data_IF_449025739853
#
_entry.id   IF_449025739853
#
_cell.length_a   1.000
_cell.length_b   1.000
_cell.length_c   1.000
_cell.angle_alpha   90.00
_cell.angle_beta   90.00
_cell.angle_gamma   90.00
#
_symmetry.space_group_name_H-M   'P 1'
#
loop_
_entity.id
_entity.type
_entity.pdbx_description
1 polymer ?
#
# COMPACT_ATOMS: atom_id res chain seq x y z
N UNK A 1 -20.94 -6.22 -3.79
CA UNK A 1 -21.28 -5.09 -3.00
C UNK A 1 -21.54 -4.32 -4.66
N UNK A 2 -22.61 -3.36 -4.28
CA UNK A 2 -22.32 -2.30 -5.08
C UNK A 2 -21.08 -0.73 -4.46
N UNK A 3 -21.22 -0.28 -6.21
CA UNK A 3 -19.81 0.84 -6.13
C UNK A 3 -20.04 1.73 -4.72
N UNK A 4 -21.01 2.37 -3.82
CA UNK A 4 -20.88 2.99 -3.20
C UNK A 4 -21.16 2.56 -1.78
N UNK A 5 -21.59 0.98 -1.79
CA UNK A 5 -21.25 0.38 -0.70
C UNK A 5 -19.96 0.25 -0.17
N UNK A 6 -19.15 -0.34 -1.45
CA UNK A 6 -18.06 0.00 -1.26
C UNK A 6 -16.79 0.77 -0.71
N UNK A 7 -17.19 1.66 -1.42
CA UNK A 7 -16.60 3.27 -1.43
C UNK A 7 -17.07 4.03 0.06
N UNK A 8 -17.78 4.12 0.47
CA UNK A 8 -18.62 4.10 1.76
C UNK A 8 -18.42 3.12 2.78
N UNK A 9 -18.02 2.30 3.19
CA UNK A 9 -17.81 1.07 4.22
C UNK A 9 -16.49 0.45 4.35
N UNK A 10 -15.42 0.74 3.19
CA UNK A 10 -13.98 0.23 3.25
C UNK A 10 -13.59 0.40 4.38
N UNK A 11 -12.34 -0.64 4.97
CA UNK A 11 -11.53 -0.52 5.61
C UNK A 11 -10.17 -1.04 5.70
N UNK A 12 -9.26 -0.16 5.87
CA UNK A 12 -7.74 -0.48 6.40
C UNK A 12 -7.95 -2.04 7.35
N UNK A 13 -7.21 -3.28 6.26
CA UNK A 13 -6.72 -4.29 7.15
C UNK A 13 -5.76 -4.28 7.72
N UNK A 14 -4.97 -4.82 8.54
CA UNK A 14 -4.12 -5.21 9.54
C UNK A 14 -4.09 -6.59 9.61
N UNK A 15 -4.91 -7.28 9.95
CA UNK A 15 -4.56 -8.61 10.33
C UNK A 15 -5.09 -9.36 9.29
N UNK A 16 -4.22 -10.52 8.64
CA UNK A 16 -4.58 -11.44 7.43
C UNK A 16 -4.54 -12.63 7.73
N UNK A 17 -5.44 -14.04 6.47
CA UNK A 17 -5.01 -15.12 7.21
C UNK A 17 -3.86 -15.15 6.44
N UNK A 18 -2.69 -16.51 6.56
CA UNK A 18 -1.91 -17.11 5.70
C UNK A 18 -2.08 -17.79 4.37
N UNK A 19 -3.37 -17.50 4.17
CA UNK A 19 -3.80 -18.14 3.30
C UNK A 19 -3.70 -17.05 1.52
N UNK A 20 -2.87 -17.65 0.41
CA UNK A 20 -2.93 -16.89 -0.24
C UNK A 20 -3.83 -16.39 -1.23
N UNK A 21 -4.31 -15.13 -1.74
CA UNK A 21 -5.52 -14.83 -2.56
C UNK A 21 -5.35 -15.72 -3.92
N UNK A 22 -6.62 -16.17 -4.66
CA UNK A 22 -6.27 -16.52 -6.07
C UNK A 22 -6.03 -15.56 -7.12
N UNK A 23 -5.44 -16.37 -7.84
CA UNK A 23 -4.89 -15.37 -9.25
C UNK A 23 -5.92 -14.90 -9.84
N UNK A 24 -6.71 -15.37 -9.68
CA UNK A 24 -8.30 -14.25 -10.32
C UNK A 24 -8.83 -13.26 -9.68
N UNK A 25 -8.71 -13.41 -8.22
CA UNK A 25 -8.97 -12.45 -7.35
C UNK A 25 -7.65 -11.21 -7.65
N UNK A 26 -6.32 -11.62 -7.46
CA UNK A 26 -4.89 -10.68 -7.93
C UNK A 26 -5.32 -9.96 -8.99
N UNK A 27 -5.82 -10.85 -9.59
CA UNK A 27 -6.04 -10.16 -11.47
C UNK A 27 -7.01 -9.24 -11.86
N UNK A 28 -8.29 -9.15 -10.81
CA UNK A 28 -8.80 -8.36 -10.71
C UNK A 28 -8.86 -6.97 -9.81
N UNK A 29 -7.92 -6.90 -8.67
CA UNK A 29 -7.51 -5.82 -8.25
C UNK A 29 -6.69 -5.20 -8.94
N UNK A 30 -5.69 -6.35 -9.38
CA UNK A 30 -4.75 -5.05 -10.31
C UNK A 30 -5.09 -4.24 -12.04
N UNK A 31 -6.62 -5.09 -12.53
CA UNK A 31 -7.41 -5.04 -13.23
C UNK A 31 -7.72 -3.40 -12.74
N UNK A 32 -8.24 -3.39 -11.57
CA UNK A 32 -8.87 -2.26 -10.64
C UNK A 32 -7.75 -0.99 -10.50
N UNK A 33 -6.74 -1.43 -10.27
CA UNK A 33 -5.57 -0.20 -10.46
C UNK A 33 -5.31 0.34 -11.51
N UNK A 34 -4.74 -0.87 -12.17
CA UNK A 34 -4.56 -0.39 -13.92
C UNK A 34 -5.53 0.40 -14.58
N UNK A 35 -7.03 0.50 -14.03
CA UNK A 35 -7.87 1.06 -14.38
C UNK A 35 -8.26 2.53 -14.05
N UNK A 36 -7.19 3.03 -12.49
CA UNK A 36 -7.47 4.51 -12.05
C UNK A 36 -6.65 5.64 -13.19
N UNK A 37 -7.96 6.52 -13.11
CA UNK A 37 -7.56 7.64 -14.11
C UNK A 37 -6.19 8.27 -13.64
N UNK A 38 -5.52 8.56 -14.88
CA UNK A 38 -3.91 9.47 -14.53
C UNK A 38 -3.86 10.71 -15.12
N UNK A 39 -3.02 11.47 -14.83
CA UNK A 39 -3.00 13.29 -15.68
C UNK A 39 -2.84 12.52 -17.31
N UNK A 40 -3.54 13.30 -17.78
CA UNK A 40 -3.67 13.37 -19.64
C UNK A 40 -3.78 11.50 -20.50
N UNK A 41 -3.95 10.75 -19.45
CA UNK A 41 -4.03 9.77 -19.57
C UNK A 41 -2.95 8.82 -19.72
N UNK A 42 -1.53 9.44 -19.19
CA UNK A 42 -0.05 8.79 -19.30
C UNK A 42 0.05 7.39 -19.12
N UNK A 43 -1.02 6.85 -17.76
CA UNK A 43 -0.76 5.40 -17.02
C UNK A 43 0.77 4.92 -16.92
N UNK A 44 1.47 5.82 -16.59
CA UNK A 44 2.89 5.51 -15.94
C UNK A 44 3.18 4.67 -14.73
N UNK A 45 2.42 4.59 -14.22
CA UNK A 45 2.40 3.72 -12.87
C UNK A 45 2.89 2.26 -13.52
N UNK A 46 3.90 1.90 -12.35
CA UNK A 46 3.88 0.36 -12.34
C UNK A 46 4.20 -0.42 -11.22
N UNK A 47 3.42 -1.53 -11.26
CA UNK A 47 2.80 -2.68 -9.61
C UNK A 47 3.94 -3.48 -10.08
N UNK A 48 4.36 -3.59 -8.56
CA UNK A 48 5.25 -4.53 -8.84
C UNK A 48 4.70 -5.91 -7.41
N UNK A 49 4.46 -6.99 -8.22
CA UNK A 49 3.71 -8.11 -7.01
C UNK A 49 4.64 -8.98 -6.52
N UNK A 50 4.47 -8.92 -5.24
CA UNK A 50 5.46 -9.57 -4.61
C UNK A 50 4.62 -11.18 -4.08
N UNK A 51 4.55 -12.31 -3.83
CA UNK A 51 3.82 -13.18 -3.00
C UNK A 51 4.93 -14.26 -2.71
N UNK A 52 5.92 -14.36 -3.27
CA UNK A 52 7.33 -15.00 -2.48
C UNK A 52 7.28 -14.61 -1.02
N UNK A 53 6.71 -15.56 -0.06
CA UNK A 53 6.86 -15.09 1.39
C UNK A 53 8.47 -15.38 1.77
N UNK A 54 9.98 -16.11 1.50
CA UNK A 54 11.26 -15.34 1.93
C UNK A 54 11.54 -14.22 0.86
N UNK A 55 10.89 -13.84 -0.21
CA UNK A 55 11.01 -12.75 -0.65
C UNK A 55 10.80 -11.36 0.15
N UNK A 56 9.19 -11.59 0.64
CA UNK A 56 8.69 -10.98 1.56
C UNK A 56 9.39 -10.34 2.78
N UNK A 57 10.01 -11.86 3.16
CA UNK A 57 10.74 -11.49 4.62
C UNK A 57 12.01 -10.89 4.27
N UNK A 58 12.79 -11.21 2.86
CA UNK A 58 14.25 -10.52 3.14
C UNK A 58 13.86 -9.05 2.10
N UNK A 59 12.90 -8.69 2.30
CA UNK A 59 12.77 -7.18 2.18
C UNK A 59 12.39 -6.50 3.37
N UNK A 60 11.88 -7.51 4.65
CA UNK A 60 11.81 -6.75 5.72
C UNK A 60 12.87 -6.57 6.46
N UNK A 61 13.80 -7.78 6.33
CA UNK A 61 15.44 -8.37 7.57
C UNK A 61 16.52 -7.06 6.83
N UNK A 62 15.99 -6.47 5.41
CA UNK A 62 16.75 -5.68 4.79
C UNK A 62 16.76 -4.10 5.50
N UNK A 63 15.81 -3.70 7.08
CA UNK A 63 15.60 -2.64 7.52
C UNK A 63 14.94 -1.73 6.92
N UNK A 64 13.96 -2.17 5.60
CA UNK A 64 13.18 -1.60 4.37
C UNK A 64 12.05 -0.92 5.35
N UNK A 65 11.41 -1.05 5.88
CA UNK A 65 10.36 -0.87 6.95
C UNK A 65 10.53 -0.78 8.39
N UNK A 66 11.22 0.34 8.98
CA UNK A 66 11.34 0.71 10.78
C UNK A 66 9.88 1.20 10.68
N UNK A 67 9.18 0.49 10.92
CA UNK A 67 8.15 1.54 11.89
C UNK A 67 8.59 2.42 12.50
N UNK A 68 8.34 3.62 12.48
CA UNK A 68 8.24 4.48 13.87
C UNK A 68 7.19 4.58 14.06
N UNK A 69 7.24 4.60 15.76
CA UNK A 69 6.32 4.86 16.32
C UNK A 69 6.33 6.48 17.20
N UNK A 70 5.71 7.43 16.84
CA UNK A 70 5.53 8.68 17.28
C UNK A 70 4.94 8.59 18.53
N UNK A 71 5.76 9.34 19.45
CA UNK A 71 5.29 8.77 21.09
C UNK A 71 5.59 10.88 21.54
N UNK A 72 4.01 10.87 21.88
CA UNK A 72 4.21 12.27 21.64
C UNK A 72 4.51 12.39 23.74
N UNK A 73 5.31 12.28 23.75
CA UNK A 73 5.42 13.02 25.33
C UNK A 73 4.75 13.94 25.79
N UNK A 74 4.89 14.40 27.28
CA UNK A 74 3.90 15.59 27.62
C UNK A 74 4.65 17.02 27.93
N UNK A 75 5.75 16.45 26.98
CA UNK A 75 6.49 17.95 27.29
C UNK A 75 7.35 18.52 25.58
N UNK A 76 6.48 18.10 24.48
CA UNK A 76 6.18 18.60 23.30
C UNK A 76 7.46 17.72 22.54
N UNK A 77 7.99 16.54 23.39
CA UNK A 77 9.14 16.21 22.54
C UNK A 77 8.72 14.81 21.64
N UNK A 78 9.10 14.70 20.70
CA UNK A 78 8.66 13.69 19.71
C UNK A 78 9.94 12.91 19.47
N UNK A 79 9.74 11.95 20.40
CA UNK A 79 10.55 10.39 20.23
C UNK A 79 10.16 9.51 19.54
N UNK A 80 10.66 9.51 18.14
CA UNK A 80 10.68 8.67 17.09
C UNK A 80 11.97 7.17 17.75
N UNK A 81 10.66 5.94 18.28
CA UNK A 81 11.21 4.65 18.37
C UNK A 81 11.21 4.14 17.17
N UNK A 82 12.16 3.29 16.49
CA UNK A 82 12.15 2.19 15.62
C UNK A 82 12.09 0.94 16.36
N UNK A 83 10.96 -0.06 15.74
CA UNK A 83 10.68 -0.98 16.14
C UNK A 83 11.42 -2.06 14.93
N UNK A 84 12.84 -2.78 15.19
CA UNK A 84 13.25 -3.27 13.75
C UNK A 84 12.70 -5.06 13.30
N UNK A 85 11.96 -5.00 14.88
CA UNK A 85 10.83 -6.45 14.73
C UNK A 85 9.43 -6.40 14.22
N UNK A 86 8.96 -5.29 14.22
CA UNK A 86 7.95 -5.03 13.39
C UNK A 86 7.48 -5.10 11.93
N UNK A 87 6.65 -6.24 11.91
CA UNK A 87 6.22 -6.14 10.40
C UNK A 87 5.32 -4.94 9.71
N UNK A 88 5.88 -4.29 9.14
CA UNK A 88 4.93 -3.11 8.33
C UNK A 88 4.25 -3.71 7.01
N UNK A 89 4.04 -4.86 6.93
CA UNK A 89 3.10 -5.62 5.96
C UNK A 89 2.22 -6.59 6.99
N UNK A 90 2.38 -6.58 8.02
CA UNK A 90 1.46 -7.17 9.09
C UNK A 90 1.06 -8.91 8.13
N UNK A 91 2.03 -9.81 8.36
CA UNK A 91 1.78 -10.57 7.96
C UNK A 91 1.19 -10.80 6.73
N UNK A 92 0.87 -9.89 5.82
CA UNK A 92 0.01 -10.24 4.71
C UNK A 92 0.70 -11.05 3.39
N UNK A 93 0.13 -11.94 2.78
CA UNK A 93 0.52 -13.15 1.47
C UNK A 93 0.77 -12.04 0.47
N UNK A 94 0.31 -11.02 -0.03
CA UNK A 94 0.64 -10.47 -1.21
C UNK A 94 1.00 -8.62 -0.97
N UNK A 95 2.13 -8.37 -1.60
CA UNK A 95 2.62 -6.61 -1.37
C UNK A 95 2.63 -6.71 -3.06
N UNK A 96 1.82 -5.48 -3.33
CA UNK A 96 1.77 -4.78 -4.33
C UNK A 96 2.54 -3.11 -3.98
N UNK A 97 3.62 -3.39 -4.61
CA UNK A 97 4.69 -1.94 -4.42
C UNK A 97 4.45 -1.06 -5.98
N UNK A 98 3.80 0.06 -5.64
CA UNK A 98 3.60 1.34 -6.57
C UNK A 98 4.80 2.12 -6.99
N UNK A 99 5.11 2.23 -8.22
CA UNK A 99 6.16 2.94 -8.10
C UNK A 99 5.50 3.96 -10.27
N UNK A 100 6.06 5.13 -10.00
CA UNK A 100 5.74 6.54 -10.84
C UNK A 100 7.17 6.66 -11.41
N UNK A 101 7.46 7.17 -12.74
CA UNK A 101 8.93 7.73 -13.21
C UNK A 101 9.01 8.73 -12.41
N UNK A 102 10.60 8.89 -11.89
CA UNK A 102 11.33 10.02 -11.42
C UNK A 102 10.76 11.64 -11.86
N UNK A 103 10.33 11.85 -13.02
CA UNK A 103 10.05 13.18 -13.59
C UNK A 103 9.19 13.18 -13.64
N UNK A 104 7.52 12.63 -13.50
CA UNK A 104 6.48 12.84 -13.80
C UNK A 104 5.93 13.36 -12.52
N UNK A 105 5.29 14.87 -13.10
CA UNK A 105 4.74 15.90 -12.20
C UNK A 105 3.73 15.65 -11.28
N UNK A 106 2.39 14.60 -11.96
CA UNK A 106 1.38 13.72 -11.42
C UNK A 106 2.00 12.40 -10.98
N UNK A 107 3.33 11.54 -10.65
CA UNK A 107 3.44 10.31 -10.28
C UNK A 107 2.56 10.13 -9.39
N UNK A 108 2.76 10.67 -7.92
CA UNK A 108 2.58 10.77 -6.71
C UNK A 108 0.97 11.13 -6.60
N UNK A 109 0.20 11.65 -7.22
CA UNK A 109 -1.27 11.50 -7.35
C UNK A 109 -1.59 10.39 -7.97
N UNK A 110 -1.12 10.32 -9.51
CA UNK A 110 -1.47 9.28 -9.84
C UNK A 110 -1.30 7.59 -9.32
N UNK A 111 -0.22 7.07 -8.98
CA UNK A 111 0.23 6.10 -8.01
C UNK A 111 -0.58 6.37 -7.00
N UNK A 112 -1.13 7.36 -6.39
CA UNK A 112 -1.82 7.17 -5.07
C UNK A 112 -3.70 6.75 -5.33
N UNK A 113 -3.65 7.26 -6.90
CA UNK A 113 -5.29 6.75 -7.32
C UNK A 113 -5.10 5.20 -7.70
N UNK A 114 -4.13 5.15 -7.74
CA UNK A 114 -3.99 3.02 -8.48
C UNK A 114 -3.95 2.66 -6.97
N UNK A 115 -3.17 2.67 -6.18
CA UNK A 115 -3.16 2.13 -4.38
C UNK A 115 -4.71 2.09 -4.73
N UNK A 116 -5.62 3.40 -4.36
CA UNK A 116 -7.04 3.61 -4.21
C UNK A 116 -8.23 2.35 -4.51
N UNK A 117 -7.86 2.70 -6.02
CA UNK A 117 -8.45 1.78 -7.02
C UNK A 117 -8.18 0.17 -6.35
N UNK A 118 -7.12 -0.12 -6.10
CA UNK A 118 -6.76 -1.47 -5.60
C UNK A 118 -7.33 -1.84 -4.34
N UNK A 119 -7.31 -0.65 -3.73
CA UNK A 119 -8.39 -1.60 -1.82
C UNK A 119 -9.98 -1.14 -2.59
N UNK A 120 -10.02 -0.20 -3.22
CA UNK A 120 -11.57 -0.55 -3.58
C UNK A 120 -12.21 -1.87 -4.10
N UNK A 121 -11.61 -2.11 -5.15
CA UNK A 121 -11.56 -3.92 -5.82
C UNK A 121 -11.37 -4.64 -5.03
N UNK A 122 -10.21 -4.80 -3.85
CA UNK A 122 -9.96 -6.33 -2.94
C UNK A 122 -11.05 -5.76 -1.82
N UNK A 123 -11.70 -4.87 -1.71
CA UNK A 123 -12.94 -5.13 -0.46
C UNK A 123 -14.00 -5.66 -1.06
N UNK A 124 -14.56 -4.58 -2.73
CA UNK A 124 -15.21 -5.53 -3.17
C UNK A 124 -15.25 -7.17 -3.43
N UNK A 125 -14.38 -7.44 -3.27
CA UNK A 125 -14.25 -8.94 -3.41
C UNK A 125 -14.41 -9.49 -2.31
N UNK A 126 -14.49 -8.89 -1.03
CA UNK A 126 -14.45 -9.06 0.12
C UNK A 126 -12.66 -9.51 0.59
N UNK A 127 -11.19 -9.10 0.34
CA UNK A 127 -9.99 -9.28 0.71
C UNK A 127 -9.87 -7.97 1.26
N UNK A 128 -9.02 -8.22 1.88
CA UNK A 128 -8.29 -7.10 2.98
C UNK A 128 -7.24 -6.70 2.41
N UNK A 129 -7.23 -5.13 2.71
CA UNK A 129 -6.12 -4.33 2.17
C UNK A 129 -5.93 -3.38 3.15
N UNK A 130 -4.41 -2.62 2.82
CA UNK A 130 -3.81 -1.55 3.75
C UNK A 130 -3.07 -0.72 2.81
N UNK A 131 -3.38 0.13 2.66
CA UNK A 131 -2.11 0.95 2.38
C UNK A 131 -0.67 0.95 2.75
N UNK A 132 0.16 0.79 2.74
CA UNK A 132 2.00 1.10 3.38
C UNK A 132 2.29 2.28 2.52
N UNK A 133 1.79 3.64 3.39
CA UNK A 133 3.23 4.71 2.94
C UNK A 133 4.54 4.81 2.66
N UNK A 134 4.70 4.11 3.93
CA UNK A 134 6.44 4.18 4.16
C UNK A 134 7.50 3.31 3.64
N UNK A 135 6.49 2.36 2.97
CA UNK A 135 7.25 1.13 2.04
C UNK A 135 8.48 1.55 1.09
N UNK A 136 7.72 3.11 0.73
CA UNK A 136 8.50 3.88 -0.56
C UNK A 136 10.04 4.44 -0.27
N UNK A 137 10.39 4.84 0.95
CA UNK A 137 11.44 4.95 1.98
C UNK A 137 12.62 3.90 2.03
N UNK A 138 11.79 2.76 2.12
CA UNK A 138 13.35 1.88 1.59
C UNK A 138 13.70 1.68 0.30
N UNK A 139 13.46 2.14 -0.48
CA UNK A 139 13.66 2.27 -2.10
C UNK A 139 14.43 3.63 -1.85
N UNK A 140 14.78 4.29 -1.30
CA UNK A 140 15.86 5.88 -1.84
C UNK A 140 17.09 4.78 -0.60
N UNK A 141 17.13 3.31 0.43
CA UNK A 141 18.50 2.83 0.81
C UNK A 141 18.68 1.95 -0.62
N UNK A 142 20.56 1.83 -0.56
CA UNK A 142 21.14 1.07 -1.19
C UNK A 142 20.77 -0.66 -1.37
N UNK A 143 20.27 -1.14 -0.45
CA UNK A 143 19.39 -2.18 -0.71
C UNK A 143 18.67 -2.19 -1.31
N UNK A 144 17.23 -1.07 -1.04
CA UNK A 144 16.39 -0.83 -1.90
C UNK A 144 16.78 -1.01 -3.45
N UNK A 145 17.67 0.03 -3.64
CA UNK A 145 18.08 0.01 -5.15
C UNK A 145 18.25 -0.95 -5.78
N UNK A 146 18.72 -2.28 -4.89
CA UNK A 146 18.89 -3.86 -5.61
C UNK A 146 17.88 -4.05 -6.72
N UNK A 147 16.95 -3.71 -5.70
CA UNK A 147 15.50 -4.46 -6.40
C UNK A 147 14.92 -3.44 -7.40
N UNK A 148 15.05 -2.62 -7.20
CA UNK A 148 14.74 -1.34 -7.95
C UNK A 148 15.80 -1.50 -9.74
N UNK A 149 17.49 -2.26 -9.41
CA UNK A 149 17.65 -2.69 -10.72
C UNK A 149 17.16 -4.27 -11.42
N UNK A 150 17.21 -5.13 -10.22
CA UNK A 150 16.12 -6.29 -10.09
C UNK A 150 14.58 -6.26 -10.98
N UNK A 151 13.99 -5.12 -11.21
CA UNK A 151 12.90 -4.90 -11.49
C UNK A 151 13.02 -3.77 -12.84
N UNK A 152 13.94 -3.18 -12.79
CA UNK A 152 14.44 -2.50 -14.17
C UNK A 152 13.55 -1.44 -14.16
N UNK A 153 13.57 -0.74 -13.05
CA UNK A 153 13.02 0.63 -12.20
C UNK A 153 13.51 1.43 -11.93
N UNK A 154 14.83 1.53 -12.30
CA UNK A 154 16.08 2.95 -11.35
C UNK A 154 15.83 3.97 -12.36
N UNK A 155 14.79 4.38 -13.10
CA UNK A 155 14.08 5.61 -13.13
C UNK A 155 12.86 6.03 -12.28
N UNK A 156 12.46 5.55 -10.92
CA UNK A 156 11.17 5.24 -11.04
C UNK A 156 11.63 5.55 -8.95
N UNK A 157 9.73 5.98 -8.56
CA UNK A 157 10.17 5.73 -7.42
C UNK A 157 9.15 5.41 -6.63
N UNK A 158 9.25 5.01 -5.22
CA UNK A 158 8.39 3.91 -5.22
C UNK A 158 6.92 5.10 -4.14
N UNK A 159 5.37 5.26 -4.58
CA UNK A 159 4.63 5.28 -4.32
C UNK A 159 4.27 5.34 -2.71
N UNK A 160 4.53 3.60 -2.21
CA UNK A 160 4.18 3.12 -1.31
C UNK A 160 3.54 1.58 -1.82
N UNK A 161 2.71 0.69 -0.72
CA UNK A 161 2.24 -0.87 -1.39
C UNK A 161 0.67 -0.47 -0.80
N UNK A 162 0.09 -1.29 -1.32
CA UNK A 162 -0.86 -2.14 -1.29
C UNK A 162 -0.88 -3.59 -0.85
N UNK A 163 -0.83 -4.11 0.27
CA UNK A 163 -0.73 -5.17 1.34
C UNK A 163 -2.34 -5.75 0.72
N UNK A 164 -2.26 -6.85 0.29
CA UNK A 164 -3.22 -7.89 0.59
C UNK A 164 -3.50 -9.08 0.91
N UNK A 165 -4.44 -9.64 1.26
CA UNK A 165 -4.66 -10.83 1.65
C UNK A 165 -6.45 -11.46 2.28
N UNK A 166 -6.94 -12.47 2.54
CA UNK A 166 -7.95 -12.74 3.57
C UNK A 166 -8.10 -12.35 4.76
N UNK A 167 -9.25 -11.52 5.17
CA UNK A 167 -9.67 -10.71 6.60
C UNK A 167 -9.33 -12.02 7.66
N UNK A 168 -8.47 -11.55 8.86
CA UNK A 168 -8.60 -12.93 9.88
C UNK A 168 -9.66 -12.13 10.39
N UNK A 169 -9.58 -10.87 11.30
CA UNK A 169 -10.75 -10.69 12.31
C UNK A 169 -11.69 -9.41 11.49
N UNK A 170 -12.39 -9.10 12.21
CA UNK A 170 -13.43 -8.37 11.79
C UNK A 170 -13.21 -6.85 11.65
N UNK A 171 -13.26 -6.40 10.78
CA UNK A 171 -12.88 -4.34 10.63
C UNK A 171 -13.43 -3.81 11.38
N UNK A 172 -13.04 -2.76 12.03
CA UNK A 172 -14.07 -1.78 12.93
C UNK A 172 -14.85 -1.09 12.07
N UNK A 173 -15.85 -0.22 12.34
CA UNK A 173 -16.63 0.65 11.62
C UNK A 173 -15.45 2.06 12.14
N UNK A 174 -16.00 2.56 10.36
CA UNK A 174 -15.17 4.12 10.29
C UNK A 174 -16.11 5.21 11.21
N UNK A 175 -14.93 5.72 12.16
CA UNK A 175 -15.88 6.96 12.83
C UNK A 175 -15.75 8.08 11.84
N UNK A 176 -16.76 9.09 11.05
CA UNK A 176 -16.17 10.01 10.29
C UNK A 176 -16.23 11.48 11.12
N UNK A 177 -15.35 12.02 10.83
CA UNK A 177 -15.19 13.26 11.36
C UNK A 177 -16.20 14.05 10.73
N UNK A 178 -16.94 15.32 11.69
CA UNK A 178 -17.88 16.62 11.26
C UNK A 178 -17.10 17.50 10.61
N UNK A 179 -17.38 18.35 9.98
CA UNK A 179 -17.30 19.59 9.24
C UNK A 179 -15.99 19.01 8.52
N UNK A 180 -15.86 18.51 7.17
CA UNK A 180 -15.21 18.29 5.98
C UNK A 180 -15.48 18.59 4.94
N UNK A 181 -16.65 19.20 4.75
CA UNK A 181 -17.46 19.61 3.79
C UNK A 181 -17.78 21.25 4.12
N UNK A 182 -17.59 22.07 3.24
CA UNK A 182 -17.40 23.35 3.00
C UNK A 182 -18.59 23.43 2.25
N UNK A 183 -19.24 24.48 2.15
CA UNK A 183 -20.03 24.37 0.78
C UNK A 183 -19.49 26.28 0.37
N UNK A 184 -19.52 26.46 -0.66
CA UNK A 184 -19.29 28.01 -0.90
C UNK A 184 -20.19 28.74 -1.42
#
# INVERSE_FOLDING_TARGET
MDAIEVLTTRRSCRSFKQEQIKDEELKTILDCGLNAPSGMNKQSSKIVVVQNQEEIKELLKRNCCSMMFEVISQEDTHIIKYDQEADPFYGAPTVCFIFVPKDESNGIKDGSLVIGAMQTGAYALNIGSCWINRCKEMFELEKGQEYLRKWHLEDYVGIGCCILGYVEKTLPEKKILENRIIQG
#
